data_IF_809339875983
#
_entry.id   IF_809339875983
#
_cell.length_a   1.000
_cell.length_b   1.000
_cell.length_c   1.000
_cell.angle_alpha   90.00
_cell.angle_beta   90.00
_cell.angle_gamma   90.00
#
_symmetry.space_group_name_H-M   'P 1'
#
loop_
_entity.id
_entity.type
_entity.pdbx_description
1 polymer ?
#
# COMPACT_ATOMS: atom_id res chain seq x y z
N UNK A 1 -12.08 -0.64 -10.64
CA UNK A 1 -10.99 -2.25 -10.70
C UNK A 1 -10.02 -1.96 -9.78
N UNK A 2 -8.74 -1.58 -10.22
CA UNK A 2 -7.53 -1.17 -9.08
C UNK A 2 -8.55 -0.61 -7.53
N UNK A 3 -9.19 0.42 -7.43
CA UNK A 3 -9.04 1.41 -6.85
C UNK A 3 -10.40 0.59 -5.50
N UNK A 4 -10.81 -0.82 -6.32
CA UNK A 4 -11.65 -1.61 -5.18
C UNK A 4 -10.42 -2.69 -4.79
N UNK A 5 -9.98 -3.32 -5.21
CA UNK A 5 -8.90 -3.87 -4.58
C UNK A 5 -8.26 -3.20 -3.74
N UNK A 6 -7.70 -1.96 -3.66
CA UNK A 6 -7.03 -1.23 -2.63
C UNK A 6 -8.48 -0.84 -1.77
N UNK A 7 -9.83 -0.93 -1.89
CA UNK A 7 -10.74 -0.45 -0.72
C UNK A 7 -11.16 -2.01 -0.01
N UNK A 8 -11.01 -2.84 -0.96
CA UNK A 8 -11.09 -4.19 -0.26
C UNK A 8 -9.92 -4.75 0.80
N UNK A 9 -8.99 -4.13 0.57
CA UNK A 9 -7.55 -3.97 1.18
C UNK A 9 -7.79 -3.53 2.58
N UNK A 10 -8.21 -2.40 2.29
CA UNK A 10 -8.40 -1.61 3.83
C UNK A 10 -9.72 -2.20 4.36
N UNK A 11 -10.93 -2.23 4.00
CA UNK A 11 -11.56 -2.40 4.49
C UNK A 11 -11.46 -3.91 5.65
N UNK A 12 -10.67 -5.26 4.68
CA UNK A 12 -10.35 -6.53 6.05
C UNK A 12 -9.24 -5.76 6.63
N UNK A 13 -8.57 -4.77 6.53
CA UNK A 13 -7.97 -4.47 7.55
C UNK A 13 -8.33 -3.26 9.10
N UNK A 14 -9.39 -2.62 8.56
CA UNK A 14 -10.39 -2.09 8.93
C UNK A 14 -11.45 -2.83 10.08
N UNK A 15 -11.35 -4.04 10.01
CA UNK A 15 -11.94 -4.63 10.95
C UNK A 15 -11.14 -4.82 12.35
N UNK A 16 -9.78 -5.67 11.76
CA UNK A 16 -8.77 -5.56 13.28
C UNK A 16 -8.50 -3.90 13.75
N UNK A 17 -7.86 -2.99 12.83
CA UNK A 17 -6.46 -2.16 12.97
C UNK A 17 -7.90 -0.96 12.76
N UNK A 18 -9.13 -0.70 12.93
CA UNK A 18 -10.04 0.60 12.95
C UNK A 18 -9.35 1.71 13.42
N UNK A 19 -9.21 1.46 14.72
CA UNK A 19 -8.57 2.98 15.43
C UNK A 19 -7.42 3.67 14.92
N UNK A 20 -6.46 2.57 14.96
CA UNK A 20 -5.19 2.64 14.29
C UNK A 20 -4.63 3.45 12.92
N UNK A 21 -6.09 2.99 12.00
CA UNK A 21 -6.27 3.36 10.83
C UNK A 21 -7.24 4.55 10.24
N UNK A 22 -7.78 5.16 11.56
CA UNK A 22 -8.65 6.32 11.20
C UNK A 22 -8.68 7.58 10.99
N UNK A 23 -7.01 8.03 10.45
CA UNK A 23 -6.24 9.14 10.31
C UNK A 23 -5.53 8.62 9.58
N UNK A 24 -5.18 7.52 8.67
CA UNK A 24 -5.05 7.56 7.38
C UNK A 24 -5.76 7.27 5.74
N UNK A 25 -5.27 8.07 4.82
CA UNK A 25 -5.80 8.58 3.85
C UNK A 25 -5.23 7.39 3.19
N UNK A 26 -5.88 6.62 2.36
CA UNK A 26 -5.43 5.56 1.40
C UNK A 26 -5.93 6.33 0.06
N UNK A 27 -4.53 6.23 -1.10
CA UNK A 27 -4.82 7.11 -2.38
C UNK A 27 -4.34 6.18 -3.27
N UNK A 28 -4.36 6.09 -4.22
CA UNK A 28 -4.22 5.60 -5.99
C UNK A 28 -3.85 6.62 -6.56
N UNK A 29 -2.70 6.56 -7.10
CA UNK A 29 -1.86 7.22 -8.15
C UNK A 29 -1.59 6.34 -9.60
N UNK A 30 -1.32 6.83 -10.32
CA UNK A 30 -0.53 6.02 -11.93
C UNK A 30 0.64 5.31 -11.11
N UNK A 31 1.61 6.97 -11.35
CA UNK A 31 2.74 6.28 -11.30
C UNK A 31 3.53 7.35 -10.51
N UNK A 32 4.31 6.91 -9.58
CA UNK A 32 5.75 7.22 -8.73
C UNK A 32 6.11 8.46 -9.23
N UNK A 33 6.48 9.92 -8.92
CA UNK A 33 6.91 10.98 -9.83
C UNK A 33 8.48 10.28 -9.12
N UNK A 34 9.43 10.12 -9.98
CA UNK A 34 10.88 9.63 -9.90
C UNK A 34 11.16 11.01 -9.38
N UNK A 35 12.12 10.72 -7.94
CA UNK A 35 12.21 11.32 -6.74
C UNK A 35 14.18 11.23 -7.68
N UNK A 36 14.71 12.67 -7.44
CA UNK A 36 15.79 12.84 -8.28
C UNK A 36 17.03 11.43 -6.95
N UNK A 37 17.74 11.12 -8.08
CA UNK A 37 19.09 10.45 -7.89
C UNK A 37 18.29 8.85 -7.49
N UNK A 38 16.77 8.23 -8.14
CA UNK A 38 16.82 6.93 -8.49
C UNK A 38 17.22 6.34 -9.64
N UNK A 39 17.65 5.42 -9.42
CA UNK A 39 18.44 4.86 -10.79
C UNK A 39 17.25 3.49 -11.29
N UNK A 40 17.96 3.05 -12.10
CA UNK A 40 16.98 1.53 -13.25
C UNK A 40 17.28 0.63 -11.90
N UNK A 41 18.33 0.35 -10.86
CA UNK A 41 18.64 -0.10 -10.37
C UNK A 41 17.77 -0.38 -8.84
N UNK A 42 17.31 0.74 -8.54
CA UNK A 42 17.02 0.90 -7.53
C UNK A 42 15.06 0.31 -7.29
N UNK A 43 14.63 0.00 -8.85
CA UNK A 43 13.31 -0.17 -8.92
C UNK A 43 12.26 0.93 -9.07
N UNK A 44 11.25 0.43 -9.25
CA UNK A 44 10.27 1.34 -9.29
C UNK A 44 9.08 1.04 -7.89
N UNK A 45 8.84 1.88 -7.16
CA UNK A 45 8.04 1.78 -6.03
C UNK A 45 6.53 1.01 -5.88
N UNK A 46 5.74 0.03 -5.68
CA UNK A 46 4.91 -0.30 -5.58
C UNK A 46 3.93 0.93 -4.94
N UNK A 47 4.42 1.15 -3.54
CA UNK A 47 3.29 2.29 -2.50
C UNK A 47 4.70 3.49 -2.23
N UNK A 48 3.73 4.42 -1.20
CA UNK A 48 4.42 5.52 -0.18
C UNK A 48 4.01 5.65 0.86
N UNK A 49 4.21 5.20 1.81
CA UNK A 49 4.04 5.97 2.97
C UNK A 49 4.31 7.54 3.31
N UNK A 50 3.54 7.89 3.52
CA UNK A 50 3.96 10.31 4.05
C UNK A 50 3.45 10.03 5.21
N UNK A 51 4.02 10.57 6.59
CA UNK A 51 3.77 10.41 7.69
C UNK A 51 3.45 12.36 7.81
N UNK A 52 3.07 12.84 8.49
CA UNK A 52 2.50 14.18 8.80
C UNK A 52 2.74 14.37 10.54
N UNK A 53 3.72 15.16 11.14
CA UNK A 53 3.94 15.88 12.65
C UNK A 53 2.16 16.03 12.52
N UNK A 54 0.99 16.00 12.04
CA UNK A 54 -0.10 16.14 12.94
C UNK A 54 -0.96 14.87 13.16
N UNK A 55 -0.30 13.72 13.07
CA UNK A 55 -0.58 12.47 13.12
C UNK A 55 -0.94 11.95 12.10
N UNK A 56 -1.77 12.36 10.84
CA UNK A 56 -2.37 11.77 9.70
C UNK A 56 -1.04 11.17 8.94
N UNK A 57 -1.51 10.19 8.15
CA UNK A 57 -0.80 9.49 7.17
C UNK A 57 -1.31 9.46 5.54
N UNK A 58 -0.81 9.15 4.65
CA UNK A 58 -0.97 8.47 3.38
C UNK A 58 -0.50 7.31 2.61
N UNK A 59 -1.15 6.44 2.24
CA UNK A 59 -0.60 5.31 2.08
C UNK A 59 -0.91 5.41 0.68
N UNK A 60 0.09 5.88 -0.59
CA UNK A 60 -0.24 5.75 -2.05
C UNK A 60 0.31 4.51 -2.49
N UNK A 61 -1.35 3.73 -3.06
CA UNK A 61 -0.60 2.79 -4.40
C UNK A 61 -0.33 3.38 -5.59
N UNK A 62 0.65 2.59 -5.73
CA UNK A 62 0.79 2.85 -7.67
C UNK A 62 0.72 1.88 -8.75
N UNK A 63 -0.14 2.07 -9.98
CA UNK A 63 -1.21 1.38 -10.28
C UNK A 63 -0.58 0.70 -11.60
N UNK A 64 0.46 1.54 -12.36
CA UNK A 64 0.81 1.31 -13.43
C UNK A 64 2.33 0.30 -12.96
N UNK A 65 2.59 0.30 -12.10
CA UNK A 65 3.90 -0.35 -11.52
C UNK A 65 3.33 -2.19 -11.16
N UNK A 66 2.12 -1.89 -10.33
CA UNK A 66 1.35 -3.17 -9.87
C UNK A 66 0.95 -3.83 -11.32
N UNK A 67 -0.05 -3.18 -12.14
CA UNK A 67 -0.14 -3.98 -13.51
C UNK A 67 1.19 -4.27 -14.01
N UNK A 68 1.79 -3.40 -14.48
CA UNK A 68 3.09 -4.50 -14.97
C UNK A 68 3.70 -5.17 -14.46
N UNK A 69 3.83 -5.88 -12.86
CA UNK A 69 4.45 -7.14 -12.03
C UNK A 69 3.55 -8.22 -12.56
N UNK A 70 2.02 -8.06 -12.55
CA UNK A 70 1.24 -8.98 -12.40
C UNK A 70 0.80 -9.11 -13.41
N UNK A 71 0.11 -10.77 -13.86
CA UNK A 71 0.50 -11.35 -14.50
C UNK A 71 -1.15 -11.52 -15.14
N UNK A 72 -1.92 -11.59 -14.15
CA UNK A 72 -3.48 -11.50 -14.20
C UNK A 72 -4.32 -10.97 -12.87
N UNK A 73 -5.55 -10.51 -13.15
CA UNK A 73 -6.29 -9.83 -12.34
C UNK A 73 -6.12 -10.42 -10.39
N UNK A 74 -5.47 -11.54 -10.37
CA UNK A 74 -5.97 -12.34 -9.37
C UNK A 74 -4.58 -12.12 -8.52
N UNK A 75 -3.44 -12.37 -9.32
CA UNK A 75 -2.36 -12.40 -8.92
C UNK A 75 -1.80 -10.78 -7.96
N UNK A 76 -2.98 -9.68 -9.01
CA UNK A 76 -2.74 -8.54 -8.85
C UNK A 76 -3.63 -7.57 -7.84
N UNK A 77 -5.24 -8.80 -6.88
CA UNK A 77 -5.55 -8.73 -6.13
C UNK A 77 -4.73 -9.26 -4.56
N UNK A 78 -3.92 -10.05 -5.00
CA UNK A 78 -2.98 -10.47 -4.12
C UNK A 78 -2.23 -9.30 -3.71
N UNK A 79 -1.28 -9.30 -4.82
CA UNK A 79 -0.51 -7.97 -5.06
C UNK A 79 -0.46 -6.59 -3.82
N UNK A 80 -1.94 -6.26 -4.22
CA UNK A 80 -2.01 -4.63 -4.09
C UNK A 80 -2.36 -4.86 -2.48
N UNK A 81 -3.30 -6.37 -2.11
CA UNK A 81 -3.36 -7.06 -0.45
C UNK A 81 -2.03 -6.74 0.50
N UNK A 82 -0.89 -7.44 -0.04
CA UNK A 82 0.31 -8.03 0.52
C UNK A 82 0.79 -5.63 0.33
N UNK A 83 0.59 -5.31 -0.38
CA UNK A 83 1.27 -4.01 -0.63
C UNK A 83 0.94 -3.24 0.49
N UNK A 84 -0.32 -3.26 0.47
CA UNK A 84 -1.14 -2.12 1.57
C UNK A 84 -0.60 -3.04 3.10
N UNK A 85 -0.62 -4.06 3.38
CA UNK A 85 -0.64 -5.09 4.28
C UNK A 85 0.91 -4.38 4.74
N UNK A 86 1.93 -4.11 4.04
CA UNK A 86 3.32 -3.86 4.13
C UNK A 86 3.34 -2.21 4.70
N UNK A 87 2.43 -1.77 3.98
CA UNK A 87 2.74 -0.23 4.33
C UNK A 87 2.02 -0.09 6.01
N UNK A 88 0.99 -0.74 6.15
CA UNK A 88 0.26 -0.14 7.39
C UNK A 88 1.48 -1.03 8.69
N UNK A 89 1.78 -2.07 8.07
CA UNK A 89 3.42 -2.98 8.97
C UNK A 89 4.17 -1.51 9.65
N UNK A 90 4.04 -0.75 7.97
CA UNK A 90 5.50 0.15 8.22
C UNK A 90 5.16 0.98 9.16
N UNK A 91 3.66 1.56 9.12
CA UNK A 91 2.98 2.79 9.37
C UNK A 91 2.98 2.62 11.31
N UNK A 92 2.70 1.15 11.49
CA UNK A 92 2.15 0.81 13.00
C UNK A 92 3.43 0.42 13.61
N UNK A 93 4.97 0.13 12.94
CA UNK A 93 5.88 -0.09 13.53
C UNK A 93 6.29 -2.08 13.59
N UNK A 94 5.27 -2.57 13.13
CA UNK A 94 4.85 -3.62 13.15
C UNK A 94 5.74 -4.58 11.67
N UNK A 95 5.58 -6.11 12.19
CA UNK A 95 6.07 -7.20 10.70
C UNK A 95 4.55 -7.11 10.34
N UNK A 96 4.39 -7.40 8.55
CA UNK A 96 3.20 -7.64 7.81
C UNK A 96 2.78 -8.80 8.64
N UNK A 97 3.30 -9.56 8.96
CA UNK A 97 2.65 -11.04 9.69
C UNK A 97 1.68 -11.07 10.65
N UNK A 98 2.23 -9.34 11.42
CA UNK A 98 1.21 -9.44 12.86
C UNK A 98 0.14 -8.34 12.68
N UNK A 99 0.46 -7.47 11.54
CA UNK A 99 -1.15 -6.95 10.70
C UNK A 99 -1.72 -7.97 10.30
N UNK A 100 -1.51 -8.80 9.12
CA UNK A 100 -2.41 -9.54 8.86
C UNK A 100 -1.10 -11.59 8.62
N UNK A 101 -1.42 -12.49 9.47
CA UNK A 101 -1.24 -13.44 9.47
C UNK A 101 -1.40 -14.31 8.08
N UNK A 102 -2.36 -14.00 7.03
CA UNK A 102 -2.52 -14.28 6.04
C UNK A 102 -2.17 -13.99 4.81
N UNK A 103 -1.49 -12.79 4.91
CA UNK A 103 -0.71 -11.66 3.87
C UNK A 103 0.04 -12.78 3.15
#
# INVERSE_FOLDING_TARGET
>A
MFDDLVLDAVERLERVWARELAHVEFLVEDVPQVPRGVTAEDGIPFSRLETSKSGRARIIVYRRPVEIRTKDPEEMALFVYDTVVEEVANLLGLEPETVDPEA
#
